data_IF_441285380254
#
_entry.id   IF_441285380254
#
_cell.length_a   1.000
_cell.length_b   1.000
_cell.length_c   1.000
_cell.angle_alpha   90.00
_cell.angle_beta   90.00
_cell.angle_gamma   90.00
#
_symmetry.space_group_name_H-M   'P 1'
#
loop_
_entity.id
_entity.type
_entity.pdbx_description
1 polymer ?
#
# COMPACT_ATOMS: atom_id res chain seq x y z
N UNK A 1 -16.87 39.50 2.52
CA UNK A 1 -15.59 39.21 1.96
C UNK A 1 -15.23 38.17 3.02
N UNK A 2 -15.84 38.28 4.61
CA UNK A 2 -15.30 37.26 5.50
C UNK A 2 -15.95 35.71 5.22
N UNK A 3 -17.22 35.64 4.55
CA UNK A 3 -17.93 34.59 4.55
C UNK A 3 -17.35 33.82 3.14
N UNK A 4 -16.72 34.21 2.47
CA UNK A 4 -16.17 33.47 0.97
C UNK A 4 -14.55 33.09 1.08
N UNK A 5 -13.96 33.76 2.09
CA UNK A 5 -12.89 32.95 2.88
C UNK A 5 -13.24 32.28 3.32
N UNK A 6 -13.84 32.27 4.53
CA UNK A 6 -14.36 31.30 5.70
C UNK A 6 -14.76 29.69 4.49
N UNK A 7 -15.49 29.50 3.70
CA UNK A 7 -16.08 28.82 2.61
C UNK A 7 -14.61 28.08 2.02
N UNK A 8 -13.84 28.81 1.33
CA UNK A 8 -12.41 28.18 0.91
C UNK A 8 -11.58 27.45 1.83
N UNK A 9 -11.28 27.95 3.10
CA UNK A 9 -10.47 27.42 3.80
C UNK A 9 -11.03 26.26 4.40
N UNK A 10 -12.64 26.90 4.28
CA UNK A 10 -12.88 24.52 4.89
C UNK A 10 -13.00 23.65 3.67
N UNK A 11 -13.27 24.17 2.74
CA UNK A 11 -12.52 23.43 1.61
C UNK A 11 -11.35 22.69 1.29
N UNK A 12 -10.40 23.96 1.63
CA UNK A 12 -8.87 22.92 1.64
C UNK A 12 -8.92 22.55 3.04
N UNK A 13 -9.42 22.34 3.91
CA UNK A 13 -9.52 21.37 4.74
C UNK A 13 -9.73 19.72 4.42
N UNK A 14 -10.58 20.16 4.50
CA UNK A 14 -11.03 18.73 3.45
C UNK A 14 -10.57 18.24 2.31
N UNK A 15 -9.79 18.77 1.65
CA UNK A 15 -8.96 18.52 0.87
C UNK A 15 -7.68 17.69 1.07
N UNK A 16 -6.73 18.33 1.71
CA UNK A 16 -5.49 18.01 2.10
C UNK A 16 -5.69 16.87 2.54
N UNK A 17 -6.28 15.93 3.25
CA UNK A 17 -6.50 14.58 3.71
C UNK A 17 -6.39 13.40 2.57
N UNK A 18 -7.25 13.82 1.49
CA UNK A 18 -7.46 12.96 0.41
C UNK A 18 -6.30 12.68 -0.44
N UNK A 19 -5.19 13.52 -0.16
CA UNK A 19 -4.01 13.07 -0.64
C UNK A 19 -2.92 12.72 -0.16
N UNK A 20 -2.89 12.79 1.16
CA UNK A 20 -1.87 11.99 2.18
C UNK A 20 -2.14 10.52 2.37
N UNK A 21 -2.82 9.75 1.84
CA UNK A 21 -2.55 8.30 1.71
C UNK A 21 -2.21 7.42 0.36
N UNK A 22 -1.18 7.81 0.01
CA UNK A 22 -0.40 7.04 -1.01
C UNK A 22 0.57 6.26 0.09
N UNK A 23 0.29 5.23 1.17
CA UNK A 23 1.00 4.06 1.36
C UNK A 23 0.55 2.92 1.07
N UNK A 24 0.33 3.56 -0.55
CA UNK A 24 0.31 1.99 -1.64
C UNK A 24 1.61 1.03 -1.75
N UNK A 25 1.51 -0.22 -1.57
CA UNK A 25 2.48 -1.04 -1.66
C UNK A 25 2.89 -0.83 -3.28
N UNK A 26 3.97 -0.67 -3.68
CA UNK A 26 3.95 -0.71 -5.05
C UNK A 26 4.40 -1.99 -5.63
N UNK A 27 3.38 -2.11 -6.60
CA UNK A 27 3.83 -3.84 -7.66
C UNK A 27 4.82 -4.07 -7.47
N UNK A 28 6.41 -3.19 -8.19
CA UNK A 28 7.63 -3.57 -7.84
C UNK A 28 8.13 -4.43 -6.67
N UNK A 29 7.11 -3.80 -5.28
CA UNK A 29 7.72 -3.99 -4.07
C UNK A 29 7.49 -5.37 -3.81
N UNK A 30 6.27 -5.87 -4.51
CA UNK A 30 5.52 -6.72 -4.41
C UNK A 30 5.98 -7.80 -5.26
N UNK A 31 6.38 -7.91 -6.36
CA UNK A 31 7.37 -8.39 -7.15
C UNK A 31 8.73 -8.81 -6.64
N UNK A 32 9.77 -8.00 -5.99
CA UNK A 32 10.87 -8.45 -5.36
C UNK A 32 10.60 -9.36 -4.05
N UNK A 33 9.37 -9.07 -3.56
CA UNK A 33 9.39 -9.60 -2.28
C UNK A 33 8.96 -11.28 -2.25
N UNK A 34 8.40 -11.39 -4.19
CA UNK A 34 7.91 -12.97 -4.02
C UNK A 34 8.79 -13.38 -5.17
N UNK A 35 9.96 -12.75 -5.54
CA UNK A 35 10.73 -13.34 -6.52
C UNK A 35 11.69 -14.81 -5.67
N UNK A 36 11.81 -14.99 -4.73
CA UNK A 36 12.16 -16.37 -3.85
C UNK A 36 11.09 -16.99 -4.30
N UNK A 37 10.04 -17.01 -4.15
CA UNK A 37 9.38 -17.80 -4.37
C UNK A 37 8.82 -18.46 -5.49
N UNK A 38 9.40 -17.97 -6.80
CA UNK A 38 9.15 -18.47 -7.51
C UNK A 38 9.36 -19.97 -8.28
N UNK A 39 10.39 -20.47 -7.44
CA UNK A 39 10.40 -22.22 -7.84
C UNK A 39 9.48 -22.51 -6.91
N UNK A 40 9.04 -22.06 -5.90
CA UNK A 40 7.85 -23.20 -5.26
C UNK A 40 6.87 -23.14 -5.65
N UNK A 41 6.38 -21.43 -5.86
CA UNK A 41 5.03 -21.37 -7.00
C UNK A 41 5.02 -22.25 -7.70
N UNK A 42 5.97 -22.07 -8.76
CA UNK A 42 5.79 -22.89 -9.91
C UNK A 42 6.04 -24.67 -10.35
N UNK A 43 6.81 -25.20 -9.38
CA UNK A 43 7.08 -26.49 -9.26
C UNK A 43 6.46 -26.75 -7.85
N UNK A 44 6.10 -26.29 -6.63
CA UNK A 44 5.99 -26.85 -5.13
C UNK A 44 7.61 -27.11 -4.50
N UNK A 45 7.44 -28.18 -3.43
CA UNK A 45 8.77 -28.60 -2.38
C UNK A 45 8.48 -27.58 -1.54
N UNK A 46 10.39 -27.26 -0.89
CA UNK A 46 10.14 -26.90 0.22
C UNK A 46 10.27 -25.55 -0.16
N UNK A 47 9.83 -24.22 0.80
CA UNK A 47 9.41 -22.85 0.97
C UNK A 47 10.97 -22.54 1.21
N UNK A 48 11.63 -21.59 0.27
CA UNK A 48 12.97 -21.07 0.95
C UNK A 48 13.04 -20.34 1.67
N UNK A 49 13.41 -19.88 2.33
CA UNK A 49 13.82 -19.16 4.13
C UNK A 49 13.45 -17.41 3.51
N UNK A 50 13.47 -17.44 2.46
CA UNK A 50 13.60 -15.86 1.81
C UNK A 50 12.44 -15.86 1.23
N UNK A 51 11.47 -16.67 0.98
CA UNK A 51 10.30 -16.42 0.47
C UNK A 51 9.15 -16.17 1.41
N UNK A 52 9.11 -17.03 2.45
CA UNK A 52 8.39 -16.72 3.70
C UNK A 52 8.97 -15.38 4.62
N UNK A 53 9.94 -15.04 4.75
CA UNK A 53 10.16 -13.90 5.55
C UNK A 53 10.02 -12.73 3.98
N UNK A 54 9.98 -12.51 3.06
CA UNK A 54 9.49 -11.60 2.16
C UNK A 54 7.64 -11.56 2.28
N UNK A 55 7.35 -12.83 2.29
CA UNK A 55 5.72 -12.64 2.46
C UNK A 55 5.13 -12.17 4.16
N UNK A 56 5.86 -12.21 4.90
CA UNK A 56 5.61 -11.86 5.90
C UNK A 56 5.68 -10.13 6.12
N UNK A 57 7.19 -9.95 5.74
CA UNK A 57 7.22 -8.81 5.48
C UNK A 57 6.46 -8.08 4.22
N UNK A 58 5.79 -8.10 3.32
CA UNK A 58 4.36 -8.04 2.61
C UNK A 58 3.11 -7.79 3.57
N UNK A 59 3.13 -9.07 4.16
CA UNK A 59 1.96 -8.84 5.19
C UNK A 59 1.94 -7.86 6.20
N UNK A 60 3.04 -7.45 6.64
CA UNK A 60 3.43 -6.49 7.62
C UNK A 60 3.16 -5.01 7.17
N UNK A 61 3.65 -5.03 5.76
CA UNK A 61 3.63 -3.26 5.34
C UNK A 61 1.91 -3.22 4.85
N UNK A 62 1.35 -4.29 4.09
CA UNK A 62 -0.11 -4.45 4.12
C UNK A 62 -0.95 -3.62 5.09
N UNK A 63 -0.98 -3.37 6.10
CA UNK A 63 -1.59 -2.61 6.77
C UNK A 63 -3.24 -1.79 6.97
N UNK A 64 -3.25 -1.37 5.97
CA UNK A 64 -3.53 -0.33 5.35
C UNK A 64 -4.71 -1.11 4.20
N UNK A 65 -5.73 -1.04 4.39
CA UNK A 65 -6.58 -1.88 3.25
C UNK A 65 -6.50 -0.35 2.21
N UNK A 66 -6.44 -0.59 1.12
CA UNK A 66 -6.84 0.77 -0.01
C UNK A 66 -8.05 1.15 0.70
N UNK A 67 -8.12 2.36 1.45
CA UNK A 67 -9.32 3.07 1.32
C UNK A 67 -9.61 4.35 -0.01
N UNK A 68 -9.53 3.42 -0.78
CA UNK A 68 -9.64 3.85 -1.96
C UNK A 68 -11.11 3.31 -3.17
N UNK A 69 -12.57 3.33 -2.57
CA UNK A 69 -12.69 4.02 -3.50
C UNK A 69 -13.43 2.33 -4.64
N UNK A 70 -14.44 1.89 -4.14
CA UNK A 70 -15.75 1.30 -4.89
C UNK A 70 -16.76 2.93 -4.41
#
# INVERSE_FOLDING_TARGET
MVGIAAKIVSMLLVVAPYMASVDTIACGQVANSLAPCVNYMKNGGAVPAGCCNGVKALNGAAKTKVAAAY
#
